data_IF_916857912993
#
_entry.id   IF_916857912993
#
_cell.length_a   1.000
_cell.length_b   1.000
_cell.length_c   1.000
_cell.angle_alpha   90.00
_cell.angle_beta   90.00
_cell.angle_gamma   90.00
#
_symmetry.space_group_name_H-M   'P 1'
#
loop_
_entity.id
_entity.type
_entity.pdbx_description
1 polymer ?
#
# COMPACT_ATOMS: atom_id res chain seq x y z
N UNK A 1 -3.18 -32.42 -25.17
CA UNK A 1 -4.24 -32.20 -24.71
C UNK A 1 -4.50 -30.69 -23.98
N UNK A 2 -4.49 -30.08 -25.26
CA UNK A 2 -4.70 -28.28 -25.11
C UNK A 2 -6.11 -27.86 -24.59
N UNK A 3 -6.27 -27.42 -22.91
CA UNK A 3 -7.29 -27.16 -22.43
C UNK A 3 -7.05 -25.37 -22.63
N UNK A 4 -7.60 -24.97 -23.79
CA UNK A 4 -7.90 -23.80 -24.30
C UNK A 4 -8.93 -22.77 -23.15
N UNK A 5 -8.22 -22.25 -22.55
CA UNK A 5 -8.68 -21.07 -21.36
C UNK A 5 -9.38 -20.32 -22.69
N UNK A 6 -10.70 -19.78 -22.53
CA UNK A 6 -11.66 -19.31 -23.27
C UNK A 6 -11.67 -17.67 -22.87
N UNK A 7 -10.93 -17.16 -23.23
CA UNK A 7 -10.84 -15.41 -23.02
C UNK A 7 -12.32 -14.54 -23.18
N UNK A 8 -13.23 -14.54 -21.51
CA UNK A 8 -14.32 -13.75 -21.73
C UNK A 8 -14.32 -12.59 -21.98
N UNK A 9 -15.19 -11.95 -22.67
CA UNK A 9 -14.70 -10.50 -23.56
C UNK A 9 -14.94 -9.69 -22.41
N UNK A 10 -14.15 -8.61 -22.71
CA UNK A 10 -13.86 -7.43 -21.26
C UNK A 10 -15.05 -6.86 -22.02
N UNK A 11 -16.40 -6.41 -21.05
CA UNK A 11 -17.29 -5.96 -21.57
C UNK A 11 -16.60 -4.67 -20.78
N UNK A 12 -16.52 -3.53 -21.84
CA UNK A 12 -15.84 -2.29 -21.54
C UNK A 12 -17.20 -1.63 -20.97
N UNK A 13 -17.66 -1.47 -20.05
CA UNK A 13 -18.40 -0.42 -19.55
C UNK A 13 -17.83 1.06 -19.47
N UNK A 14 -18.81 1.60 -20.54
CA UNK A 14 -18.41 2.94 -20.89
C UNK A 14 -19.52 3.55 -19.44
N UNK A 15 -18.94 3.36 -18.21
CA UNK A 15 -19.69 4.58 -17.62
C UNK A 15 -19.29 6.16 -17.91
N UNK A 16 -20.07 6.85 -17.82
CA UNK A 16 -19.98 8.43 -17.76
C UNK A 16 -18.99 8.62 -16.33
N UNK A 17 -17.77 8.25 -16.82
CA UNK A 17 -16.62 9.58 -16.11
C UNK A 17 -17.17 10.77 -15.58
N UNK A 18 -17.32 10.48 -14.14
CA UNK A 18 -17.32 11.86 -13.71
C UNK A 18 -16.15 12.81 -13.80
N UNK A 19 -15.91 13.81 -14.22
CA UNK A 19 -14.84 14.73 -13.93
C UNK A 19 -14.23 14.70 -12.12
N UNK A 20 -13.85 13.91 -12.06
CA UNK A 20 -13.02 13.79 -10.49
C UNK A 20 -12.47 15.06 -10.78
N UNK A 21 -12.68 16.36 -9.74
CA UNK A 21 -12.13 16.92 -9.05
C UNK A 21 -11.04 16.66 -7.99
N UNK A 22 -10.00 16.58 -7.64
CA UNK A 22 -8.75 15.96 -6.70
C UNK A 22 -9.12 17.10 -5.70
N UNK A 23 -9.72 16.72 -4.87
CA UNK A 23 -9.56 17.30 -3.56
C UNK A 23 -8.17 18.37 -3.25
N UNK A 24 -7.48 19.18 -2.53
CA UNK A 24 -6.61 19.98 -2.66
C UNK A 24 -5.79 18.93 -1.30
N UNK A 25 -6.57 19.02 -0.34
CA UNK A 25 -5.55 17.43 0.56
C UNK A 25 -5.64 15.86 -0.19
N UNK A 26 -5.33 16.00 -1.25
CA UNK A 26 -5.18 14.64 -2.11
C UNK A 26 -3.63 15.17 -2.97
N UNK A 27 -3.80 16.37 -3.18
CA UNK A 27 -2.70 16.82 -4.27
C UNK A 27 -1.43 16.52 -3.90
N UNK A 28 -0.80 16.62 -2.59
CA UNK A 28 0.42 16.20 -1.73
C UNK A 28 0.83 14.87 -2.22
N UNK A 29 -0.41 14.24 -2.66
CA UNK A 29 -0.14 12.23 -2.35
C UNK A 29 0.04 12.16 -3.64
N UNK A 30 0.72 10.91 -3.42
CA UNK A 30 0.85 9.99 -4.80
C UNK A 30 -0.57 9.07 -4.84
N UNK A 31 -0.93 9.24 -6.21
CA UNK A 31 -2.66 8.77 -6.93
C UNK A 31 -1.80 7.42 -7.82
N UNK A 32 -2.18 6.04 -7.38
CA UNK A 32 -1.73 5.09 -8.23
C UNK A 32 -3.59 4.92 -8.58
N UNK A 33 -4.18 4.94 -9.83
CA UNK A 33 -5.32 4.88 -10.38
C UNK A 33 -5.72 3.15 -10.29
N UNK A 34 -6.78 3.27 -10.26
CA UNK A 34 -7.24 1.47 -9.85
C UNK A 34 -7.03 0.28 -10.98
N UNK A 35 -7.27 0.96 -12.17
CA UNK A 35 -6.05 0.06 -13.30
C UNK A 35 -4.98 -0.58 -13.20
N UNK A 36 -4.36 0.46 -12.37
CA UNK A 36 -3.06 -0.11 -12.37
C UNK A 36 -2.19 -1.06 -10.94
N UNK A 37 -3.25 -1.66 -9.91
CA UNK A 37 -3.70 -2.43 -9.64
C UNK A 37 -4.11 -3.99 -9.53
N UNK A 38 -2.55 -4.46 -10.03
CA UNK A 38 -2.72 -5.69 -10.45
C UNK A 38 -1.71 -7.00 -9.82
N UNK A 39 -1.99 -7.88 -9.73
CA UNK A 39 -1.35 -9.33 -8.62
C UNK A 39 -0.03 -9.01 -8.81
N UNK A 40 0.26 -8.37 -10.42
CA UNK A 40 2.08 -7.94 -10.53
C UNK A 40 2.39 -6.85 -10.08
N UNK A 41 1.60 -5.74 -9.49
CA UNK A 41 2.15 -5.03 -9.39
C UNK A 41 2.67 -4.58 -8.00
N UNK A 42 3.62 -3.42 -7.32
CA UNK A 42 4.05 -2.96 -5.95
C UNK A 42 3.34 -3.17 -4.62
N UNK A 43 1.75 -2.59 -5.33
CA UNK A 43 0.76 -2.15 -4.46
C UNK A 43 0.43 -3.48 -3.32
N UNK A 44 0.38 -4.93 -4.39
CA UNK A 44 0.29 -5.81 -4.13
C UNK A 44 1.47 -6.76 -2.87
N UNK A 45 2.33 -5.91 -3.68
CA UNK A 45 3.24 -6.30 -2.55
C UNK A 45 3.68 -5.95 -1.38
N UNK A 46 2.56 -4.50 -1.22
CA UNK A 46 3.21 -3.96 0.38
C UNK A 46 1.93 -4.10 0.87
N UNK A 47 0.84 -5.16 0.66
CA UNK A 47 -0.14 -6.17 1.45
C UNK A 47 0.58 -7.09 1.80
N UNK A 48 1.35 -7.57 1.26
CA UNK A 48 2.31 -8.97 1.57
C UNK A 48 2.98 -8.54 2.83
N UNK A 49 3.46 -7.52 2.61
CA UNK A 49 4.68 -7.04 3.67
C UNK A 49 3.68 -6.99 5.01
N UNK A 50 2.80 -7.05 5.27
CA UNK A 50 2.04 -7.10 6.75
C UNK A 50 2.71 -8.42 7.73
N UNK A 51 2.91 -9.04 6.85
CA UNK A 51 3.06 -10.54 7.04
C UNK A 51 4.57 -10.92 7.72
N UNK A 52 5.53 -9.73 7.37
CA UNK A 52 6.71 -9.52 7.93
C UNK A 52 6.77 -8.63 9.15
N UNK A 53 5.78 -8.28 9.67
CA UNK A 53 5.61 -7.23 11.27
C UNK A 53 5.88 -9.06 12.05
N UNK A 54 6.38 -8.50 13.33
CA UNK A 54 6.88 -9.71 14.56
C UNK A 54 5.47 -8.99 15.68
N UNK A 55 4.71 -10.26 15.61
CA UNK A 55 3.29 -10.29 16.08
C UNK A 55 4.21 -10.07 17.37
N UNK A 56 5.08 -10.37 17.90
CA UNK A 56 4.77 -10.26 19.65
C UNK A 56 6.34 -9.57 20.27
N UNK A 57 6.89 -8.72 20.88
CA UNK A 57 7.46 -7.79 21.81
C UNK A 57 8.97 -9.06 21.31
N UNK A 58 9.09 -10.23 21.75
CA UNK A 58 10.12 -10.83 21.32
C UNK A 58 10.64 -11.27 20.33
N UNK A 59 9.97 -11.47 19.04
CA UNK A 59 9.98 -11.50 17.76
C UNK A 59 10.75 -10.31 17.36
N UNK A 60 9.83 -8.82 17.83
CA UNK A 60 10.48 -7.63 17.36
C UNK A 60 11.76 -7.24 17.71
N UNK A 61 12.10 -7.40 18.79
CA UNK A 61 13.37 -7.18 19.81
C UNK A 61 14.88 -8.23 19.35
N UNK A 62 14.36 -8.87 18.73
CA UNK A 62 15.55 -10.13 18.09
C UNK A 62 15.61 -9.55 16.86
N UNK A 63 14.77 -8.88 15.97
CA UNK A 63 14.31 -8.80 14.56
C UNK A 63 15.37 -7.60 14.21
N UNK A 64 16.66 -7.48 13.49
CA UNK A 64 17.26 -6.04 13.55
C UNK A 64 16.63 -5.16 12.45
N UNK A 65 16.06 -5.90 11.74
CA UNK A 65 15.35 -4.72 10.70
C UNK A 65 14.19 -4.18 10.97
N UNK A 66 13.62 -4.91 11.80
CA UNK A 66 12.42 -4.35 12.15
C UNK A 66 12.58 -3.32 13.47
N UNK A 67 13.85 -3.33 14.24
CA UNK A 67 14.45 -2.20 15.44
C UNK A 67 14.77 -1.30 14.11
N UNK A 68 15.44 -1.14 13.61
CA UNK A 68 16.24 -0.07 12.41
C UNK A 68 14.84 0.51 11.48
N UNK A 69 13.64 -0.20 11.21
CA UNK A 69 12.30 0.25 10.63
C UNK A 69 11.75 1.33 11.93
N UNK A 70 11.50 0.44 12.66
CA UNK A 70 10.63 1.24 13.90
C UNK A 70 11.81 2.55 14.31
N UNK A 71 13.42 2.97 14.63
CA UNK A 71 13.90 3.69 15.11
C UNK A 71 13.65 4.89 14.47
N UNK A 72 13.85 4.73 12.53
CA UNK A 72 13.20 5.35 11.68
C UNK A 72 12.03 5.92 11.53
N UNK A 73 11.10 5.43 11.95
CA UNK A 73 9.54 6.19 11.95
C UNK A 73 9.75 6.79 13.45
N UNK A 74 9.93 6.19 14.67
CA UNK A 74 10.07 7.20 15.75
C UNK A 74 10.67 8.50 15.28
N UNK A 75 12.22 8.64 14.64
CA UNK A 75 12.63 9.77 14.71
C UNK A 75 11.83 10.22 13.35
N UNK A 76 10.97 9.83 12.64
CA UNK A 76 10.12 10.78 11.44
C UNK A 76 9.06 11.55 12.41
N UNK A 77 8.26 10.59 13.68
CA UNK A 77 7.35 11.41 14.20
C UNK A 77 7.52 12.32 14.82
N UNK A 78 9.31 11.84 15.70
CA UNK A 78 9.75 12.92 16.40
C UNK A 78 10.34 14.39 15.85
N UNK A 79 10.92 14.01 14.48
CA UNK A 79 11.10 15.53 13.51
C UNK A 79 10.14 16.28 12.79
N UNK A 80 8.86 15.58 12.64
CA UNK A 80 7.72 15.93 11.75
C UNK A 80 6.69 17.17 12.74
N UNK A 81 6.57 16.57 14.88
CA UNK A 81 5.99 16.82 15.62
C UNK A 81 4.36 16.48 15.20
N UNK A 82 4.58 14.86 14.53
CA UNK A 82 3.11 14.57 14.60
C UNK A 82 2.10 13.93 15.56
N UNK A 83 2.75 13.64 16.42
CA UNK A 83 2.19 12.66 18.32
C UNK A 83 2.33 13.72 19.11
N UNK A 84 1.54 13.68 19.96
CA UNK A 84 2.03 14.14 21.54
C UNK A 84 1.36 13.06 22.45
N UNK A 85 1.72 13.02 23.71
CA UNK A 85 1.49 11.28 24.68
C UNK A 85 0.91 12.66 25.66
N UNK A 86 -0.77 12.18 25.81
CA UNK A 86 -1.70 12.75 26.55
C UNK A 86 -1.89 12.56 28.01
#
# INVERSE_FOLDING_TARGET
QTSEVEKLPQQTRVQPQRTRNMPARIQDFEITPDDQVNDDGELVHYAFLADTEPVNMTEALNNPKWISAMTEELNSIESNDTWSLV
#
